data_IF_503849965668
#
_entry.id   IF_503849965668
#
_cell.length_a   1.000
_cell.length_b   1.000
_cell.length_c   1.000
_cell.angle_alpha   90.00
_cell.angle_beta   90.00
_cell.angle_gamma   90.00
#
_symmetry.space_group_name_H-M   'P 1'
#
loop_
_entity.id
_entity.type
_entity.pdbx_description
1 polymer ?
#
# COMPACT_ATOMS: atom_id res chain seq x y z
N UNK A 1 -0.35 7.97 17.39
CA UNK A 1 -0.57 7.89 16.02
C UNK A 1 -1.93 8.13 15.96
N UNK A 2 -2.11 9.10 14.56
CA UNK A 2 -3.19 9.53 14.19
C UNK A 2 -4.15 8.45 13.35
N UNK A 3 -5.17 8.28 13.35
CA UNK A 3 -5.87 7.07 12.40
C UNK A 3 -7.57 8.00 12.13
N UNK A 4 -7.71 8.47 11.23
CA UNK A 4 -9.14 8.66 9.99
C UNK A 4 -9.93 7.85 10.12
N UNK A 5 -10.84 7.54 10.41
CA UNK A 5 -11.78 6.91 9.72
C UNK A 5 -13.08 7.61 9.57
N UNK A 6 -13.17 7.26 7.70
CA UNK A 6 -14.47 7.41 6.83
C UNK A 6 -15.22 6.52 6.74
N UNK A 7 -16.56 6.75 6.91
CA UNK A 7 -17.54 5.00 6.60
C UNK A 7 -18.68 6.30 5.98
N UNK A 8 -19.36 5.63 4.83
CA UNK A 8 -20.40 6.34 3.89
C UNK A 8 -21.04 4.91 3.04
N UNK A 9 -22.08 4.84 2.92
CA UNK A 9 -22.66 3.79 2.06
C UNK A 9 -22.63 2.19 2.72
N UNK A 10 -23.44 1.49 1.78
CA UNK A 10 -23.67 0.28 2.49
C UNK A 10 -22.51 -0.52 2.41
N UNK A 11 -21.64 -0.72 1.62
CA UNK A 11 -20.40 -1.60 1.33
C UNK A 11 -20.32 -1.70 2.57
N UNK A 12 -19.83 -3.13 2.82
CA UNK A 12 -18.69 -4.08 3.89
C UNK A 12 -17.37 -3.69 3.64
N UNK A 13 -17.08 -4.16 2.31
CA UNK A 13 -15.79 -3.50 2.52
C UNK A 13 -14.53 -2.32 2.90
N UNK A 14 -13.90 -3.27 3.86
CA UNK A 14 -12.96 -2.62 4.31
C UNK A 14 -11.04 -1.97 3.67
N UNK A 15 -11.10 -0.72 3.67
CA UNK A 15 -10.06 -0.33 3.06
C UNK A 15 -9.28 0.43 4.35
N UNK A 16 -7.99 -0.18 4.02
CA UNK A 16 -6.64 -0.06 5.37
C UNK A 16 -5.72 0.51 4.38
N UNK A 17 -5.48 2.20 4.63
CA UNK A 17 -4.22 3.04 3.72
C UNK A 17 -3.13 3.33 4.67
N UNK A 18 -2.37 2.54 4.69
CA UNK A 18 -0.99 2.95 5.58
C UNK A 18 0.08 4.19 5.24
N UNK A 19 0.53 4.99 5.91
CA UNK A 19 1.70 6.01 5.28
C UNK A 19 2.88 5.66 6.66
N UNK A 20 4.04 5.97 6.27
CA UNK A 20 5.05 6.22 6.87
C UNK A 20 5.49 4.92 7.86
N UNK A 21 6.20 4.57 7.44
CA UNK A 21 6.58 2.61 7.92
C UNK A 21 7.43 2.43 8.22
N UNK A 22 8.60 3.31 8.34
CA UNK A 22 9.73 3.56 8.41
C UNK A 22 10.26 5.31 9.09
N UNK A 23 11.06 5.07 10.25
CA UNK A 23 11.49 5.93 10.35
C UNK A 23 10.63 7.72 10.70
N UNK A 24 11.35 8.79 9.26
CA UNK A 24 10.43 9.91 9.25
C UNK A 24 9.75 9.65 8.07
N UNK A 25 9.77 8.56 7.52
CA UNK A 25 8.49 8.54 5.92
C UNK A 25 7.48 9.38 6.17
N UNK A 26 6.82 9.19 7.06
CA UNK A 26 5.68 10.25 7.80
C UNK A 26 5.45 11.64 7.16
N UNK A 27 7.01 12.34 7.59
CA UNK A 27 6.75 13.51 6.88
C UNK A 27 6.21 13.93 5.62
N UNK A 28 6.69 12.74 5.13
CA UNK A 28 6.23 13.06 3.48
C UNK A 28 4.92 12.94 2.69
N UNK A 29 4.77 11.20 3.37
CA UNK A 29 3.67 10.77 2.81
C UNK A 29 2.09 11.27 3.99
N UNK A 30 2.03 11.60 5.28
CA UNK A 30 1.21 12.14 6.21
C UNK A 30 0.96 13.03 5.31
N UNK A 31 1.45 14.54 4.73
CA UNK A 31 0.70 15.13 4.32
C UNK A 31 -0.48 14.93 2.93
N UNK A 32 0.16 13.87 2.55
CA UNK A 32 -0.91 13.90 1.00
C UNK A 32 -1.81 12.40 1.68
N UNK A 33 -1.92 11.91 2.77
CA UNK A 33 -3.31 11.27 3.27
C UNK A 33 -3.82 12.42 4.28
N UNK A 34 -3.41 13.09 4.77
CA UNK A 34 -3.96 14.12 4.98
C UNK A 34 -4.70 15.03 3.93
N UNK A 35 -4.18 15.46 3.18
CA UNK A 35 -5.06 16.11 1.70
C UNK A 35 -5.69 15.18 1.02
N UNK A 36 -5.80 13.89 1.16
CA UNK A 36 -6.84 13.12 0.19
C UNK A 36 -8.25 13.02 1.42
N UNK A 37 -8.16 13.26 2.91
CA UNK A 37 -8.89 13.28 3.74
C UNK A 37 -9.96 14.43 3.70
N UNK A 38 -9.30 15.64 3.29
CA UNK A 38 -10.14 16.99 3.34
C UNK A 38 -11.15 17.06 1.43
N UNK A 39 -10.74 15.97 0.48
CA UNK A 39 -10.99 16.11 -0.14
C UNK A 39 -12.42 16.28 -0.13
N UNK A 40 -13.14 16.37 -1.20
CA UNK A 40 -14.92 15.92 -1.03
C UNK A 40 -15.16 14.40 -2.13
N UNK A 41 -14.76 13.39 -1.52
CA UNK A 41 -14.95 12.19 -2.29
C UNK A 41 -15.66 11.38 -2.04
N UNK A 42 -16.42 10.56 -2.75
CA UNK A 42 -17.60 9.59 -2.77
C UNK A 42 -16.85 8.45 -2.06
N UNK A 43 -17.01 8.60 -0.69
CA UNK A 43 -16.29 7.42 0.33
C UNK A 43 -17.40 6.19 -0.28
N UNK A 44 -17.24 5.29 -0.49
CA UNK A 44 -17.66 3.52 -0.38
C UNK A 44 -17.24 2.51 -0.03
N UNK A 45 -17.69 2.19 1.49
CA UNK A 45 -17.50 1.27 2.67
C UNK A 45 -16.65 1.68 3.60
N UNK A 46 -15.81 1.22 4.39
CA UNK A 46 -14.74 1.74 5.25
C UNK A 46 -13.49 2.31 4.98
N UNK A 47 -13.25 3.16 5.16
CA UNK A 47 -11.73 4.08 4.93
C UNK A 47 -10.86 3.89 5.92
N UNK A 48 -9.93 3.32 6.53
CA UNK A 48 -8.92 3.70 7.57
C UNK A 48 -7.58 4.21 6.94
N UNK A 49 -7.46 5.71 6.72
CA UNK A 49 -6.19 6.31 7.01
C UNK A 49 -5.41 6.37 8.33
N UNK A 50 -4.23 6.32 7.98
CA UNK A 50 -3.05 6.24 8.95
C UNK A 50 -1.78 6.69 8.12
N UNK A 51 -1.91 8.22 8.73
CA UNK A 51 -1.14 8.94 7.91
C UNK A 51 1.00 8.67 8.60
N UNK A 52 0.78 8.06 9.45
CA UNK A 52 2.00 7.78 9.84
C UNK A 52 2.16 6.70 11.05
N UNK A 53 2.80 5.63 11.02
CA UNK A 53 3.20 4.69 11.90
C UNK A 53 4.60 4.87 12.31
N UNK A 54 5.31 4.95 11.79
CA UNK A 54 6.77 5.35 12.58
C UNK A 54 6.76 6.41 12.72
N UNK A 55 7.11 6.44 14.24
CA UNK A 55 7.63 7.73 15.18
C UNK A 55 9.07 7.78 15.15
N UNK A 56 9.93 7.79 14.14
CA UNK A 56 10.99 7.88 14.19
C UNK A 56 12.10 6.62 14.48
N UNK A 57 11.36 5.19 15.06
CA UNK A 57 12.08 4.48 14.88
C UNK A 57 13.26 4.32 13.74
N UNK A 58 14.25 3.20 14.31
CA UNK A 58 15.25 2.78 13.44
C UNK A 58 14.77 2.04 12.07
N UNK A 59 14.67 2.09 10.89
CA UNK A 59 14.89 1.59 9.83
C UNK A 59 14.69 0.19 9.88
N UNK A 60 13.64 -1.01 9.47
CA UNK A 60 13.96 -2.23 9.59
C UNK A 60 12.92 -2.41 8.40
N UNK A 61 13.47 -3.14 7.48
CA UNK A 61 12.71 -3.18 6.03
C UNK A 61 11.48 -4.10 6.49
N UNK A 62 10.42 -4.03 5.73
CA UNK A 62 9.18 -4.34 5.81
C UNK A 62 9.00 -6.12 5.11
N UNK A 63 9.99 -6.24 4.59
CA UNK A 63 10.32 -7.78 3.86
C UNK A 63 11.07 -8.55 4.91
N UNK A 64 11.32 -7.92 5.98
CA UNK A 64 11.83 -9.23 7.22
C UNK A 64 10.93 -9.01 8.45
N UNK A 65 10.65 -10.34 8.70
CA UNK A 65 10.05 -10.89 10.28
C UNK A 65 10.81 -10.36 10.96
N UNK A 66 11.47 -9.45 11.21
CA UNK A 66 11.98 -8.65 12.20
C UNK A 66 11.21 -7.36 12.15
N UNK A 67 11.11 -6.95 11.21
CA UNK A 67 10.03 -5.91 11.52
C UNK A 67 8.58 -5.92 12.47
N UNK A 68 8.00 -7.04 12.17
CA UNK A 68 6.60 -7.32 12.68
C UNK A 68 7.07 -7.52 14.33
N UNK A 69 8.10 -7.83 14.94
CA UNK A 69 8.41 -7.30 15.94
C UNK A 69 8.76 -6.06 16.50
N UNK A 70 9.03 -5.18 15.52
CA UNK A 70 9.30 -3.56 16.20
C UNK A 70 8.26 -2.99 16.69
N UNK A 71 8.24 -1.98 17.09
CA UNK A 71 6.87 -1.01 17.58
C UNK A 71 5.92 -0.77 16.35
N UNK A 72 6.47 0.03 15.35
CA UNK A 72 6.05 -0.06 14.34
C UNK A 72 5.43 -1.13 13.65
N UNK A 73 5.91 -2.39 13.45
CA UNK A 73 5.21 -3.43 12.86
C UNK A 73 4.12 -4.15 13.92
N UNK A 74 4.41 -4.16 15.23
CA UNK A 74 3.43 -4.34 16.20
C UNK A 74 1.74 -3.23 15.82
N UNK A 75 2.23 -1.86 15.56
CA UNK A 75 0.73 -1.21 15.04
C UNK A 75 0.28 -1.77 13.99
N UNK A 76 0.92 -1.89 13.04
CA UNK A 76 0.80 -2.37 12.11
C UNK A 76 -0.39 -3.79 11.93
N UNK A 77 0.33 -5.04 12.52
CA UNK A 77 -0.46 -6.00 12.93
C UNK A 77 -1.93 -5.90 13.57
N UNK A 78 -1.53 -4.64 14.64
CA UNK A 78 -2.93 -4.46 15.70
C UNK A 78 -4.15 -3.96 14.75
N UNK A 79 -3.39 -2.97 13.75
CA UNK A 79 -4.58 -2.41 12.48
C UNK A 79 -5.25 -3.50 12.07
N UNK A 80 -4.50 -4.46 11.14
CA UNK A 80 -4.53 -5.27 10.20
C UNK A 80 -5.84 -6.62 11.22
N UNK A 81 -5.42 -6.52 12.44
CA UNK A 81 -6.20 -7.36 13.25
C UNK A 81 -7.40 -7.14 13.54
N UNK A 82 -7.53 -5.31 13.79
CA UNK A 82 -9.03 -4.60 14.33
C UNK A 82 -9.96 -4.21 13.28
N UNK A 83 -8.98 -4.38 11.89
CA UNK A 83 -10.44 -3.94 11.23
C UNK A 83 -10.44 -5.05 9.95
N UNK A 84 -9.85 -6.00 9.99
CA UNK A 84 -9.89 -6.79 9.15
C UNK A 84 -10.19 -6.06 7.40
N UNK A 85 -8.75 -5.99 6.80
CA UNK A 85 -9.25 -4.94 5.73
C UNK A 85 -9.44 -5.71 4.11
N UNK A 86 -10.41 -5.60 3.55
CA UNK A 86 -10.38 -6.28 2.57
C UNK A 86 -9.51 -5.86 1.12
N UNK A 87 -8.77 -4.35 1.22
CA UNK A 87 -8.18 -3.50 0.92
C UNK A 87 -7.44 -3.07 1.66
N UNK A 88 -5.45 -3.49 1.03
CA UNK A 88 -4.46 -2.86 2.17
C UNK A 88 -3.70 -1.90 1.14
N UNK A 89 -3.54 -0.84 1.43
CA UNK A 89 -2.20 -0.15 0.65
C UNK A 89 -1.10 0.44 1.63
N UNK A 90 -0.26 0.14 1.38
CA UNK A 90 1.28 1.03 1.70
C UNK A 90 1.69 2.00 1.42
N UNK A 91 2.30 2.78 1.89
CA UNK A 91 2.72 3.97 1.20
C UNK A 91 3.66 4.34 1.57
N UNK A 92 5.38 4.40 0.71
CA UNK A 92 6.67 4.75 1.49
C UNK A 92 6.76 6.11 0.35
N UNK A 93 8.53 6.03 0.97
CA UNK A 93 8.79 7.18 0.07
C UNK A 93 10.52 6.83 -0.13
N UNK A 94 10.99 6.42 -1.34
CA UNK A 94 12.63 5.54 -1.30
C UNK A 94 13.74 7.17 -1.98
N UNK A 95 14.55 6.71 -1.69
CA UNK A 95 15.93 7.88 -1.95
C UNK A 95 16.42 7.56 -3.25
N UNK A 96 16.52 8.23 -4.45
CA UNK A 96 16.98 8.37 -5.99
C UNK A 96 18.00 7.21 -6.26
N UNK A 97 18.78 6.59 -4.74
CA UNK A 97 19.75 5.63 -5.58
C UNK A 97 19.22 4.40 -5.01
N UNK A 98 17.88 3.55 -4.36
CA UNK A 98 17.00 2.67 -4.34
C UNK A 98 16.58 2.63 -5.76
N UNK A 99 16.21 3.34 -6.37
CA UNK A 99 15.12 3.12 -7.56
C UNK A 99 15.66 1.58 -8.25
N UNK A 100 16.74 2.33 -8.41
CA UNK A 100 17.46 0.55 -9.70
C UNK A 100 17.16 -1.16 -8.66
N UNK A 101 17.38 -0.75 -7.46
CA UNK A 101 17.23 -2.13 -6.62
C UNK A 101 15.76 -2.19 -6.70
N UNK A 102 14.86 -1.16 -6.48
CA UNK A 102 13.37 -1.09 -6.48
C UNK A 102 12.91 -2.27 -7.64
N UNK A 103 13.48 -1.35 -8.81
CA UNK A 103 12.75 -1.84 -9.78
C UNK A 103 13.83 -2.97 -10.62
N UNK A 104 14.52 -3.59 -9.76
CA UNK A 104 14.93 -4.67 -10.54
C UNK A 104 14.32 -6.25 -11.08
N UNK A 105 14.89 -6.31 -12.41
CA UNK A 105 13.78 -7.32 -12.87
C UNK A 105 13.79 -8.61 -12.27
N UNK A 106 15.22 -8.93 -11.77
CA UNK A 106 15.62 -10.22 -11.05
C UNK A 106 15.55 -10.11 -9.80
N UNK A 107 14.56 -8.88 -9.06
CA UNK A 107 14.49 -8.89 -7.58
C UNK A 107 13.64 -9.79 -7.08
N UNK A 108 12.93 -10.67 -8.23
CA UNK A 108 12.18 -11.89 -7.60
C UNK A 108 13.02 -13.12 -7.63
N UNK A 109 14.07 -13.21 -8.30
CA UNK A 109 14.81 -14.22 -8.02
C UNK A 109 15.99 -14.06 -6.88
N UNK A 110 16.34 -12.68 -6.58
CA UNK A 110 17.66 -12.48 -5.71
C UNK A 110 16.58 -12.50 -4.38
N UNK A 111 15.17 -12.20 -4.03
CA UNK A 111 14.82 -11.79 -2.91
C UNK A 111 13.15 -12.19 -2.60
N UNK A 112 12.70 -13.19 -3.49
CA UNK A 112 11.66 -13.39 -3.56
C UNK A 112 10.32 -12.68 -4.09
N UNK A 113 10.48 -11.67 -4.23
CA UNK A 113 9.67 -10.27 -4.12
C UNK A 113 9.78 -9.37 -5.53
N UNK A 114 8.40 -9.77 -6.84
CA UNK A 114 8.93 -8.90 -7.48
C UNK A 114 9.65 -7.32 -7.54
N UNK A 115 9.42 -6.66 -8.37
CA UNK A 115 10.03 -5.95 -8.80
C UNK A 115 8.77 -4.54 -8.70
N UNK A 116 9.30 -3.52 -8.52
CA UNK A 116 8.14 -2.83 -8.20
C UNK A 116 8.20 -1.86 -10.03
N UNK A 117 7.03 -1.36 -10.25
CA UNK A 117 6.82 -0.98 -11.45
C UNK A 117 6.58 0.23 -11.36
N UNK A 118 7.05 1.40 -12.78
CA UNK A 118 7.16 2.73 -12.89
C UNK A 118 5.66 2.73 -13.17
N UNK A 119 5.40 4.19 -12.53
CA UNK A 119 3.89 4.77 -13.26
C UNK A 119 4.53 6.16 -13.52
N UNK A 120 3.33 7.02 -13.43
CA UNK A 120 3.99 8.52 -13.81
C UNK A 120 4.70 9.59 -13.03
N UNK A 121 5.26 10.15 -12.81
CA UNK A 121 6.17 11.17 -11.77
C UNK A 121 7.13 10.70 -10.90
N UNK A 122 7.86 9.56 -11.30
CA UNK A 122 8.72 8.48 -10.53
C UNK A 122 7.75 8.16 -9.03
N UNK A 123 6.70 7.57 -9.46
CA UNK A 123 5.43 6.94 -8.71
C UNK A 123 5.94 5.16 -8.65
N UNK A 124 6.07 4.42 -8.17
CA UNK A 124 6.51 2.60 -8.00
C UNK A 124 4.98 2.55 -7.51
N UNK A 125 4.70 1.22 -8.10
CA UNK A 125 3.67 0.27 -7.79
C UNK A 125 4.07 -1.00 -7.73
N UNK A 126 3.55 -2.06 -6.52
CA UNK A 126 3.62 -3.29 -6.65
C UNK A 126 2.33 -3.97 -5.56
N UNK A 127 2.74 -5.28 -5.76
CA UNK A 127 1.97 -5.60 -4.83
C UNK A 127 3.04 -5.72 -3.51
N UNK A 128 1.33 -5.62 -2.39
CA UNK A 128 2.11 -6.03 -0.83
C UNK A 128 2.22 -7.10 -0.58
N UNK A 129 3.36 -7.15 0.87
CA UNK A 129 4.02 -8.41 0.76
C UNK A 129 3.50 -9.71 1.34
N UNK A 130 4.06 -10.55 0.75
CA UNK A 130 3.23 -11.51 1.20
C UNK A 130 3.77 -11.99 2.98
N UNK A 131 4.41 -11.46 3.41
CA UNK A 131 4.31 -11.57 4.98
C UNK A 131 3.07 -11.71 5.95
N UNK A 132 2.15 -10.62 5.56
CA UNK A 132 1.22 -9.71 5.48
C UNK A 132 -0.01 -10.48 5.59
N UNK A 133 0.10 -11.44 4.65
CA UNK A 133 -1.24 -12.39 4.02
C UNK A 133 -1.31 -13.73 5.30
N UNK A 134 -0.07 -13.84 5.52
CA UNK A 134 -0.44 -14.56 6.96
C UNK A 134 -1.39 -14.63 8.02
N UNK A 135 -1.26 -13.06 8.15
CA UNK A 135 -1.68 -12.27 9.30
C UNK A 135 -3.47 -12.31 9.14
N UNK A 136 -3.50 -11.52 7.69
CA UNK A 136 -5.11 -11.40 6.84
C UNK A 136 -4.93 -11.80 5.59
N UNK A 137 -5.81 -12.67 4.56
CA UNK A 137 -5.78 -12.67 3.17
C UNK A 137 -6.65 -11.19 2.69
N UNK A 138 -6.08 -10.60 1.84
CA UNK A 138 -6.82 -9.23 1.32
C UNK A 138 -7.22 -9.99 -0.01
N UNK A 139 -8.15 -9.15 -0.57
CA UNK A 139 -8.36 -9.09 -1.86
C UNK A 139 -7.35 -8.46 -2.96
N UNK A 140 -7.19 -7.15 -2.09
CA UNK A 140 -6.28 -6.27 -2.91
C UNK A 140 -4.95 -5.81 -2.04
N UNK A 141 -3.64 -6.22 -2.14
CA UNK A 141 -2.48 -5.58 -1.31
C UNK A 141 -1.63 -4.52 -2.53
N UNK A 142 -1.45 -3.11 -1.79
CA UNK A 142 -0.92 -2.33 -3.05
C UNK A 142 0.36 -1.88 -1.89
N UNK A 143 1.46 -1.73 -2.76
CA UNK A 143 2.74 -0.93 -2.50
C UNK A 143 2.63 0.11 -3.04
N UNK A 144 3.36 1.28 -2.77
CA UNK A 144 3.00 2.42 -3.53
C UNK A 144 4.36 3.14 -2.61
N UNK A 145 5.28 3.75 -3.88
CA UNK A 145 6.58 4.66 -3.40
C UNK A 145 6.26 5.87 -4.29
N UNK A 146 6.82 7.03 -3.98
CA UNK A 146 7.39 8.16 -4.36
C UNK A 146 8.59 8.26 -4.19
N UNK A 147 9.90 9.13 -4.47
CA UNK A 147 10.64 9.81 -3.87
C UNK A 147 10.29 10.47 -2.98
N UNK A 148 11.60 10.23 -1.78
CA UNK A 148 11.32 11.10 -0.48
C UNK A 148 11.76 12.97 -0.98
N UNK A 149 11.44 13.31 -2.16
CA UNK A 149 11.92 14.48 -2.57
C UNK A 149 10.27 14.72 -3.29
N UNK A 150 9.90 16.36 -3.75
CA UNK A 150 8.40 16.58 -4.84
C UNK A 150 8.25 15.73 -5.74
N UNK A 151 7.39 15.70 -5.69
CA UNK A 151 6.93 14.88 -7.23
C UNK A 151 5.63 13.29 -7.29
N UNK A 152 5.24 13.38 -7.75
CA UNK A 152 4.24 12.17 -7.85
C UNK A 152 3.17 12.09 -6.44
N UNK A 153 3.58 13.18 -5.97
CA UNK A 153 1.85 13.15 -5.01
C UNK A 153 0.80 13.37 -5.50
N UNK A 154 0.35 14.05 -7.07
CA UNK A 154 -0.62 14.07 -7.83
C UNK A 154 -0.94 12.99 -8.54
N UNK A 155 -0.13 11.73 -8.86
CA UNK A 155 -0.47 10.51 -9.29
C UNK A 155 -0.80 9.67 -7.89
N UNK A 156 -0.32 9.29 -6.79
CA UNK A 156 -0.55 8.95 -5.52
C UNK A 156 -1.96 9.09 -5.52
N UNK A 157 -2.45 10.52 -5.21
CA UNK A 157 -3.86 10.87 -4.75
C UNK A 157 -4.80 10.34 -5.56
N UNK A 158 -4.61 10.58 -7.10
CA UNK A 158 -5.31 9.88 -8.13
C UNK A 158 -5.62 8.35 -8.09
N UNK A 159 -4.49 7.47 -7.56
CA UNK A 159 -4.92 6.31 -7.67
C UNK A 159 -5.50 5.71 -6.03
N UNK A 160 -5.27 6.97 -5.12
CA UNK A 160 -6.03 6.66 -3.65
C UNK A 160 -7.39 7.39 -4.17
N UNK A 161 -7.82 7.98 -5.28
CA UNK A 161 -9.42 8.75 -5.28
C UNK A 161 -10.20 7.20 -5.59
N UNK A 162 -9.31 6.61 -6.28
CA UNK A 162 -9.86 5.52 -7.06
C UNK A 162 -10.56 4.43 -6.18
N UNK A 163 -9.49 4.08 -5.30
CA UNK A 163 -9.49 3.16 -4.31
C UNK A 163 -10.34 3.36 -3.28
N UNK A 164 -10.54 4.30 -2.92
CA UNK A 164 -11.29 5.44 -2.06
C UNK A 164 -12.88 5.60 -2.45
N UNK A 165 -13.06 5.70 -3.42
CA UNK A 165 -14.53 5.80 -4.08
C UNK A 165 -15.22 4.59 -4.52
N UNK A 166 -14.63 3.46 -4.61
CA UNK A 166 -14.85 2.20 -5.27
C UNK A 166 -15.19 1.75 -4.78
N UNK A 167 -15.86 0.70 -4.80
CA UNK A 167 -16.32 0.01 -2.99
C UNK A 167 -15.68 -1.62 -3.77
N UNK A 168 -15.61 -2.06 -4.83
CA UNK A 168 -15.05 -3.73 -4.71
C UNK A 168 -13.34 -3.51 -5.42
N UNK A 169 -12.96 -4.39 -5.62
CA UNK A 169 -11.44 -4.33 -5.44
C UNK A 169 -11.47 -4.99 -6.99
N UNK A 170 -12.11 -5.85 -7.75
CA UNK A 170 -12.19 -5.54 -9.08
C UNK A 170 -12.46 -4.71 -9.57
N UNK A 171 -13.29 -4.19 -9.55
CA UNK A 171 -13.73 -2.48 -10.38
C UNK A 171 -12.20 -1.44 -10.21
N UNK A 172 -11.79 -1.39 -8.74
CA UNK A 172 -10.78 -0.73 -8.86
C UNK A 172 -9.58 -0.96 -9.73
N UNK A 173 -9.68 -2.27 -9.74
CA UNK A 173 -8.18 -3.10 -10.63
C UNK A 173 -8.58 -2.69 -12.26
N UNK A 174 -9.88 -3.25 -12.68
CA UNK A 174 -10.22 -2.25 -14.21
C UNK A 174 -10.07 -1.20 -14.36
N UNK A 175 -10.44 -0.20 -12.97
CA UNK A 175 -10.13 0.91 -13.51
C UNK A 175 -8.86 1.68 -13.43
N UNK A 176 -7.66 0.96 -12.79
CA UNK A 176 -6.55 1.23 -12.69
C UNK A 176 -5.76 0.95 -13.60
N UNK A 177 -5.93 -0.38 -14.38
CA UNK A 177 -5.72 -0.24 -15.44
C UNK A 177 -6.23 -0.18 -17.04
N UNK A 178 -7.24 0.90 -17.37
CA UNK A 178 -7.52 1.79 -17.98
C UNK A 178 -6.47 2.95 -18.28
N UNK A 179 -5.38 2.93 -17.05
CA UNK A 179 -4.28 3.73 -17.18
C UNK A 179 -2.91 2.77 -17.30
N UNK A 180 -3.11 1.99 -16.27
CA UNK A 180 -1.74 1.27 -15.77
C UNK A 180 -1.71 -0.31 -16.18
N UNK A 181 -1.97 -0.43 -17.78
CA UNK A 181 -2.81 -1.89 -17.86
C UNK A 181 -1.68 -3.06 -17.37
N UNK A 182 -0.37 -2.75 -18.07
CA UNK A 182 0.95 -3.67 -17.58
C UNK A 182 1.23 -4.05 -16.39
N UNK A 183 1.26 -2.85 -15.41
CA UNK A 183 1.18 -2.84 -14.05
C UNK A 183 0.30 -3.45 -13.28
N UNK A 184 -0.96 -3.25 -13.23
CA UNK A 184 -2.05 -3.89 -13.18
C UNK A 184 -2.06 -5.34 -12.98
N UNK A 185 -1.86 -5.63 -14.48
CA UNK A 185 -2.21 -7.59 -15.26
C UNK A 185 -0.81 -8.11 -14.19
N UNK A 186 0.37 -7.30 -13.71
CA UNK A 186 1.19 -8.13 -12.99
C UNK A 186 0.89 -8.13 -11.68
N UNK A 187 0.84 -7.26 -11.29
CA UNK A 187 -0.07 -7.34 -9.31
C UNK A 187 -0.88 -8.11 -9.36
N UNK A 188 -2.06 -8.27 -10.34
CA UNK A 188 -3.05 -9.19 -10.15
C UNK A 188 -2.76 -10.42 -10.56
N UNK A 189 -1.45 -10.97 -11.38
CA UNK A 189 -0.88 -12.57 -11.30
C UNK A 189 -0.27 -12.39 -10.27
N UNK A 190 0.57 -11.37 -9.68
CA UNK A 190 1.08 -11.96 -8.23
C UNK A 190 0.51 -12.20 -7.30
N UNK A 191 -0.67 -11.60 -7.00
CA UNK A 191 -1.77 -12.11 -6.12
C UNK A 191 -2.30 -12.94 -6.13
N UNK A 192 -2.83 -13.35 -7.15
CA UNK A 192 -3.27 -15.03 -7.21
C UNK A 192 -1.79 -15.59 -6.45
N UNK A 193 -0.21 -15.85 -7.30
CA UNK A 193 0.37 -16.80 -7.11
C UNK A 193 0.51 -16.76 -5.34
N UNK A 194 0.62 -15.44 -4.48
CA UNK A 194 0.83 -15.65 -3.40
C UNK A 194 -1.13 -16.40 -2.83
N UNK A 195 -1.78 -15.75 -2.71
CA UNK A 195 -3.07 -16.49 -2.23
C UNK A 195 -3.16 -18.21 -2.75
N UNK A 196 -2.69 -18.52 -4.15
CA UNK A 196 -2.31 -20.16 -4.08
C UNK A 196 -1.29 -20.86 -3.06
N UNK A 197 -0.05 -20.02 -2.99
CA UNK A 197 0.76 -20.66 -2.02
C UNK A 197 0.32 -20.86 -0.56
N UNK A 198 -0.33 -19.49 -0.36
CA UNK A 198 -0.88 -19.60 0.99
C UNK A 198 -2.22 -20.43 1.66
N UNK A 199 -2.88 -20.94 0.53
CA UNK A 199 -3.83 -21.48 0.88
C UNK A 199 -3.43 -23.45 0.50
N UNK A 200 -2.31 -23.10 0.18
CA UNK A 200 -1.34 -24.97 0.57
C UNK A 200 -0.43 -25.17 1.79
N UNK A 201 -0.25 -24.06 2.09
CA UNK A 201 0.67 -24.47 3.52
C UNK A 201 -0.18 -24.59 5.09
#
# INVERSE_FOLDING_TARGET
MRIYKCTLGSSKVVKLIVGGLHGNEGKIIGPILEKLKHMNLKINGKVILVPCISHGEKYVSTLSRKYYKTKAGRRLLKLIEMFKPNIYVEIHCYKRSAYEKLTDPFRRFSMGIPPLLSLDDGVLIGAALPQLFKAHMFDLGLVIEKTCKKGGEETILNILKIIVEIPEYLEITSKLSLKYPKQISKIIAYHSLIKSKVRNM
#
